data_IF_019549468428
#
_entry.id   IF_019549468428
#
_cell.length_a   1.000
_cell.length_b   1.000
_cell.length_c   1.000
_cell.angle_alpha   90.00
_cell.angle_beta   90.00
_cell.angle_gamma   90.00
#
_symmetry.space_group_name_H-M   'P 1'
#
loop_
_entity.id
_entity.type
_entity.pdbx_description
1 polymer ?
#
# COMPACT_ATOMS: atom_id res chain seq x y z
N UNK A 1 8.17 -20.12 -2.09
CA UNK A 1 8.67 -18.22 -1.94
C UNK A 1 7.08 -17.55 -1.80
N UNK A 2 6.83 -16.45 -1.00
CA UNK A 2 6.30 -15.28 -0.90
C UNK A 2 6.61 -14.14 -1.24
N UNK A 3 5.93 -13.27 -2.01
CA UNK A 3 6.39 -11.87 -2.31
C UNK A 3 5.31 -10.56 -1.55
N UNK A 4 6.02 -9.89 -0.69
CA UNK A 4 5.17 -8.82 0.23
C UNK A 4 5.57 -7.81 -0.46
N UNK A 5 4.52 -6.83 -0.97
CA UNK A 5 4.85 -5.55 -1.61
C UNK A 5 3.78 -4.30 -0.83
N UNK A 6 5.02 -3.67 0.00
CA UNK A 6 4.69 -2.62 0.46
C UNK A 6 3.51 -1.13 -0.17
N UNK A 7 2.72 -1.26 -0.58
CA UNK A 7 1.87 0.24 -1.00
C UNK A 7 1.84 1.11 -0.59
N UNK A 8 1.52 2.25 -0.68
CA UNK A 8 0.56 3.31 -0.44
C UNK A 8 -0.22 4.07 -1.29
N UNK A 9 -1.42 4.68 -1.27
CA UNK A 9 -2.27 5.68 -1.71
C UNK A 9 -1.73 6.75 -1.25
N UNK A 10 -1.73 8.24 -2.40
CA UNK A 10 -1.23 9.11 -2.36
C UNK A 10 -2.43 9.92 -2.67
N UNK A 11 -2.60 11.07 -2.45
CA UNK A 11 -3.03 12.05 -3.43
C UNK A 11 -2.43 12.39 -4.72
N UNK A 12 -3.92 12.50 -5.55
CA UNK A 12 -3.93 12.77 -6.78
C UNK A 12 -3.47 14.25 -7.28
N UNK A 13 -2.30 14.45 -7.51
CA UNK A 13 -1.73 15.97 -7.31
C UNK A 13 -1.53 16.08 -9.06
N UNK A 14 -2.05 15.61 -9.81
CA UNK A 14 -2.55 16.29 -11.24
C UNK A 14 -3.71 16.64 -11.42
N UNK A 15 -4.89 16.71 -10.59
CA UNK A 15 -5.85 16.83 -10.21
C UNK A 15 -6.37 18.29 -9.57
N UNK A 16 -7.02 18.95 -9.73
CA UNK A 16 -7.92 19.96 -8.57
C UNK A 16 -7.47 19.88 -7.48
N UNK A 17 -6.61 20.49 -6.79
CA UNK A 17 -6.30 20.56 -5.07
C UNK A 17 -7.27 21.77 -4.54
N UNK A 18 -8.14 20.75 -3.76
CA UNK A 18 -9.01 21.44 -3.38
C UNK A 18 -8.79 21.72 -1.60
N UNK A 19 -8.68 23.24 -1.51
CA UNK A 19 -8.21 23.92 -0.43
C UNK A 19 -9.59 24.35 0.41
N UNK A 20 -9.52 24.27 1.87
CA UNK A 20 -10.71 24.21 3.31
C UNK A 20 -10.61 26.03 2.95
N UNK A 21 -11.98 26.90 3.09
CA UNK A 21 -11.74 27.92 3.59
C UNK A 21 -10.41 28.62 4.41
N UNK A 22 -10.15 27.57 5.74
CA UNK A 22 -8.75 28.12 6.28
C UNK A 22 -7.54 27.84 5.88
N UNK A 23 -7.28 27.91 4.28
CA UNK A 23 -6.12 27.47 4.15
C UNK A 23 -5.33 26.37 3.92
N UNK A 24 -6.53 25.40 4.61
CA UNK A 24 -5.35 23.54 4.55
C UNK A 24 -6.11 22.76 3.29
N UNK A 25 -5.36 22.07 2.90
CA UNK A 25 -5.92 21.10 2.03
C UNK A 25 -7.07 20.23 2.52
N UNK A 26 -8.13 20.22 1.58
CA UNK A 26 -9.49 19.54 1.70
C UNK A 26 -9.03 17.86 1.49
N UNK A 27 -8.28 17.12 2.09
CA UNK A 27 -7.92 15.77 1.61
C UNK A 27 -9.30 14.99 1.80
N UNK A 28 -10.42 15.11 2.31
CA UNK A 28 -11.67 14.42 1.84
C UNK A 28 -12.27 14.50 -0.01
N UNK A 29 -11.65 15.33 -0.33
CA UNK A 29 -12.62 15.78 -1.39
C UNK A 29 -11.03 15.65 -2.11
N UNK A 30 -10.12 14.97 -2.87
CA UNK A 30 -8.80 14.82 -3.10
C UNK A 30 -9.33 13.43 -3.76
N UNK A 31 -8.79 13.16 -5.21
CA UNK A 31 -8.82 11.99 -5.23
C UNK A 31 -7.15 11.00 -4.81
N UNK A 32 -7.30 10.18 -4.73
CA UNK A 32 -6.38 9.06 -4.65
C UNK A 32 -5.77 8.29 -5.16
N UNK A 33 -4.80 8.07 -5.53
CA UNK A 33 -4.14 6.67 -6.19
C UNK A 33 -3.18 6.13 -5.75
N UNK A 34 -2.85 4.75 -6.33
CA UNK A 34 -1.66 3.97 -5.65
C UNK A 34 0.01 5.05 -6.00
N UNK A 35 1.07 5.13 -5.11
CA UNK A 35 2.03 5.72 -5.29
C UNK A 35 2.58 5.03 -6.52
N UNK A 36 2.92 5.74 -7.46
CA UNK A 36 3.26 5.66 -8.90
C UNK A 36 4.88 4.97 -8.66
N UNK A 37 5.79 5.12 -7.61
CA UNK A 37 6.91 4.50 -7.27
C UNK A 37 6.52 3.38 -6.97
N UNK A 38 5.64 2.90 -6.25
CA UNK A 38 5.17 1.82 -5.67
C UNK A 38 5.03 0.77 -6.31
N UNK A 39 4.41 1.45 -7.59
CA UNK A 39 4.04 0.50 -8.95
C UNK A 39 5.06 -0.25 -9.60
N UNK A 40 6.13 0.33 -9.64
CA UNK A 40 7.40 -0.31 -10.29
C UNK A 40 7.54 -1.56 -9.13
N UNK A 41 7.46 -1.44 -8.29
CA UNK A 41 7.33 -2.74 -7.22
C UNK A 41 6.86 -3.87 -7.75
N UNK A 42 5.34 -3.63 -7.96
CA UNK A 42 4.10 -4.48 -7.88
C UNK A 42 4.53 -4.84 -9.51
N UNK A 43 4.65 -4.33 -10.37
CA UNK A 43 5.13 -4.55 -11.56
C UNK A 43 6.05 -5.78 -11.08
N UNK A 44 7.15 -5.26 -10.88
CA UNK A 44 8.45 -6.27 -10.53
C UNK A 44 7.92 -7.68 -9.85
N UNK A 45 7.25 -7.63 -8.96
CA UNK A 45 6.57 -8.25 -8.06
C UNK A 45 5.49 -9.78 -8.91
N UNK A 46 4.79 -9.08 -9.63
CA UNK A 46 3.79 -9.59 -10.79
C UNK A 46 5.04 -10.53 -11.87
N UNK A 47 6.27 -9.63 -12.40
CA UNK A 47 6.92 -10.47 -13.15
C UNK A 47 7.47 -11.64 -12.51
N UNK A 48 8.01 -11.97 -11.44
CA UNK A 48 8.57 -12.78 -11.02
C UNK A 48 7.36 -14.02 -10.61
N UNK A 49 6.53 -13.11 -10.26
CA UNK A 49 4.97 -14.35 -10.39
C UNK A 49 4.58 -15.07 -11.17
N UNK A 50 5.14 -14.73 -12.84
CA UNK A 50 4.68 -15.09 -13.44
C UNK A 50 6.42 -16.20 -13.99
N UNK A 51 7.13 -15.39 -13.36
CA UNK A 51 7.91 -16.11 -13.88
C UNK A 51 8.00 -17.93 -13.15
N UNK A 52 7.91 -17.69 -11.53
CA UNK A 52 7.99 -18.17 -10.57
C UNK A 52 6.88 -19.26 -10.39
N UNK A 53 5.32 -18.75 -10.44
CA UNK A 53 4.40 -19.36 -9.73
C UNK A 53 4.00 -19.01 -8.10
N UNK A 54 4.80 -17.78 -7.58
CA UNK A 54 4.72 -17.55 -6.43
C UNK A 54 3.76 -16.44 -6.12
N UNK A 55 3.64 -16.27 -4.66
CA UNK A 55 2.30 -15.59 -4.21
C UNK A 55 2.70 -14.20 -4.27
N UNK A 56 1.87 -13.52 -4.69
CA UNK A 56 1.91 -11.56 -4.37
C UNK A 56 1.04 -11.37 -3.48
N UNK A 57 1.51 -10.92 -2.28
CA UNK A 57 0.43 -10.23 -1.42
C UNK A 57 0.90 -8.46 -1.40
N UNK A 58 0.01 -7.68 -1.92
CA UNK A 58 0.55 -6.22 -0.87
C UNK A 58 -0.35 -5.73 0.30
N UNK A 59 0.34 -5.10 0.64
CA UNK A 59 0.27 -4.55 2.12
C UNK A 59 0.32 -3.19 2.01
N UNK A 60 -0.99 -2.76 2.52
CA UNK A 60 -0.90 -1.36 2.98
C UNK A 60 -1.23 -0.39 4.04
N UNK A 61 -0.38 0.42 4.89
CA UNK A 61 -1.28 1.19 6.08
C UNK A 61 -2.19 2.29 5.12
N UNK A 62 -2.87 2.32 5.96
CA UNK A 62 -3.99 3.41 5.63
C UNK A 62 -4.90 3.31 5.91
N UNK A 63 -5.76 4.55 5.67
CA UNK A 63 -7.56 4.84 6.39
C UNK A 63 -8.57 3.74 5.81
N UNK A 64 -9.48 2.97 5.98
CA UNK A 64 -10.43 1.82 5.26
C UNK A 64 -10.38 2.45 3.78
N UNK A 65 -10.82 3.48 3.28
CA UNK A 65 -11.25 3.90 1.96
C UNK A 65 -9.84 3.10 1.48
N UNK A 66 -8.68 2.92 1.45
CA UNK A 66 -6.99 2.38 0.94
C UNK A 66 -7.59 1.10 0.36
N UNK A 67 -8.63 0.39 1.35
CA UNK A 67 -9.31 -1.29 0.72
C UNK A 67 -9.45 -1.22 -0.76
N UNK A 68 -9.96 0.08 -1.46
CA UNK A 68 -10.42 0.20 -2.80
C UNK A 68 -8.77 -0.01 -3.74
N UNK A 69 -7.81 0.39 -3.45
CA UNK A 69 -7.01 0.58 -3.91
C UNK A 69 -6.18 -1.14 -4.14
N UNK A 70 -6.36 -1.98 -3.18
CA UNK A 70 -6.12 -3.31 -2.60
C UNK A 70 -6.77 -4.60 -4.12
N UNK A 71 -7.88 -3.65 -3.83
CA UNK A 71 -9.02 -4.37 -4.91
C UNK A 71 -8.65 -4.37 -6.34
N UNK A 72 -7.87 -2.75 -6.31
CA UNK A 72 -7.20 -2.81 -8.02
C UNK A 72 -6.13 -3.23 -8.28
N UNK A 73 -5.43 -3.71 -7.44
CA UNK A 73 -4.21 -4.13 -7.47
C UNK A 73 -4.10 -5.86 -7.38
N UNK A 74 -5.20 -5.90 -6.77
CA UNK A 74 -5.61 -7.98 -6.78
C UNK A 74 -6.04 -7.99 -8.54
N UNK A 75 -6.91 -7.11 -9.05
CA UNK A 75 -7.71 -7.08 -10.21
C UNK A 75 -6.31 -7.33 -11.20
N UNK A 76 -5.45 -6.82 -10.85
CA UNK A 76 -4.01 -6.71 -11.85
C UNK A 76 -3.44 -7.65 -11.84
N UNK A 77 -3.33 -9.10 -10.70
CA UNK A 77 -2.52 -9.94 -10.84
C UNK A 77 -2.28 -10.63 -9.22
N UNK A 78 -2.08 -9.83 -8.21
CA UNK A 78 -1.98 -9.94 -6.45
C UNK A 78 -2.88 -10.99 -6.17
N UNK A 79 -2.72 -11.80 -5.35
CA UNK A 79 -3.54 -13.28 -4.96
C UNK A 79 -3.88 -12.77 -3.65
N UNK A 80 -3.48 -11.36 -2.53
CA UNK A 80 -3.81 -11.01 -1.97
C UNK A 80 -3.59 -9.87 -0.99
N UNK A 81 -4.55 -8.84 -0.25
CA UNK A 81 -4.52 -8.14 -0.24
C UNK A 81 -4.73 -7.65 1.09
N UNK A 82 -3.82 -7.19 1.98
CA UNK A 82 -3.85 -6.46 3.20
C UNK A 82 -3.95 -4.90 3.48
N UNK A 83 -4.98 -5.00 4.54
CA UNK A 83 -4.91 -3.11 5.07
C UNK A 83 -4.53 -3.39 6.86
N UNK A 84 -3.58 -2.71 6.64
CA UNK A 84 -3.38 -2.20 8.23
C UNK A 84 -4.00 -1.05 8.10
N UNK A 85 -4.75 -1.05 9.51
CA UNK A 85 -5.46 0.31 9.36
C UNK A 85 -5.55 0.58 10.94
N UNK A 86 -5.71 1.43 11.84
CA UNK A 86 -6.38 1.85 13.15
C UNK A 86 -5.65 3.17 12.90
N UNK A 87 -6.94 3.98 13.98
CA UNK A 87 -6.74 5.62 13.75
C UNK A 87 -5.81 5.76 14.31
N UNK A 88 -5.38 5.45 15.38
CA UNK A 88 -3.86 5.93 16.19
C UNK A 88 -2.53 5.53 15.46
N UNK A 89 -2.56 4.93 14.04
CA UNK A 89 -1.50 5.23 13.06
C UNK A 89 -1.33 6.71 12.21
N UNK A 90 -2.70 7.23 12.09
CA UNK A 90 -2.52 8.70 11.62
C UNK A 90 -1.57 9.23 11.67
N UNK A 91 -0.80 10.63 10.52
CA UNK A 91 0.24 11.15 11.27
C UNK A 91 1.87 10.32 11.70
N UNK A 92 1.65 8.98 11.13
CA UNK A 92 3.04 8.23 11.79
C UNK A 92 3.94 9.07 11.01
N UNK A 93 5.34 9.16 11.38
CA UNK A 93 6.45 9.41 10.79
C UNK A 93 7.09 8.28 9.88
N UNK A 94 8.22 7.93 9.45
CA UNK A 94 8.45 6.97 8.60
C UNK A 94 8.94 6.19 9.94
N UNK A 95 9.65 6.34 10.80
CA UNK A 95 9.66 5.43 11.51
C UNK A 95 9.15 4.55 12.56
N UNK A 96 7.79 5.41 12.88
CA UNK A 96 6.80 4.80 13.18
C UNK A 96 5.90 3.77 12.24
N UNK A 97 5.24 4.24 11.11
CA UNK A 97 5.41 3.18 10.04
C UNK A 97 6.14 1.99 9.79
N UNK A 98 7.36 2.03 9.62
CA UNK A 98 8.18 1.06 9.75
C UNK A 98 7.91 -0.12 11.00
N UNK A 99 7.84 0.41 11.93
CA UNK A 99 7.78 -0.41 13.02
C UNK A 99 6.17 -1.27 13.22
N UNK A 100 4.83 -0.77 12.48
CA UNK A 100 3.77 -0.38 12.00
C UNK A 100 3.83 -2.05 11.57
N UNK A 101 3.90 -1.79 10.09
CA UNK A 101 4.22 -2.39 9.00
C UNK A 101 5.23 -4.15 9.31
N UNK A 102 6.39 -3.35 10.18
CA UNK A 102 7.43 -4.72 10.44
C UNK A 102 6.28 -5.81 11.46
N UNK A 103 5.86 -5.10 12.42
CA UNK A 103 5.00 -5.77 12.83
C UNK A 103 3.41 -6.44 12.30
N UNK A 104 2.63 -6.12 11.64
CA UNK A 104 2.41 -6.49 10.37
C UNK A 104 2.54 -8.15 9.80
N UNK A 105 3.82 -7.56 9.49
CA UNK A 105 4.50 -9.05 8.33
C UNK A 105 4.68 -10.11 9.72
N UNK A 106 4.99 -10.04 10.69
CA UNK A 106 5.47 -10.94 11.27
C UNK A 106 4.14 -11.60 11.92
N UNK A 107 3.11 -10.43 11.87
CA UNK A 107 1.87 -11.19 12.37
C UNK A 107 1.09 -12.31 10.54
N UNK A 108 1.29 -11.88 10.23
CA UNK A 108 1.42 -12.48 8.29
C UNK A 108 2.27 -14.14 8.12
N UNK A 109 3.39 -13.59 9.25
CA UNK A 109 4.15 -15.03 8.94
C UNK A 109 4.85 -15.32 8.07
N UNK A 110 5.82 -13.82 7.73
CA UNK A 110 6.98 -13.86 6.50
C UNK A 110 8.12 -14.29 6.97
N UNK A 111 8.51 -15.26 5.97
CA UNK A 111 9.23 -16.83 6.11
C UNK A 111 10.72 -15.91 5.16
N UNK A 112 11.98 -16.77 5.73
CA UNK A 112 13.55 -16.43 5.13
C UNK A 112 13.33 -16.34 3.84
N UNK A 113 13.02 -17.02 3.27
CA UNK A 113 12.90 -17.15 1.68
C UNK A 113 11.90 -15.86 1.29
N UNK A 114 11.34 -15.21 1.57
CA UNK A 114 10.24 -14.51 1.56
C UNK A 114 10.98 -12.93 0.87
N UNK A 115 10.38 -12.42 -0.58
CA UNK A 115 10.78 -11.24 -1.04
C UNK A 115 9.77 -10.21 -0.26
N UNK A 116 10.22 -9.30 0.29
CA UNK A 116 9.59 -7.98 0.57
C UNK A 116 9.99 -6.98 0.09
N UNK A 117 9.45 -6.22 -0.67
CA UNK A 117 9.67 -4.32 -1.43
C UNK A 117 8.66 -3.86 -0.88
#
# INVERSE_FOLDING_TARGET
MKIYVCVKQVPDTSGKVAVNPDGTLNRASMQTITNPDDMNAVEAALKLKDATGCKVTVVTMGPPPAAGMLRELMAMGADEGVLVSAREFGGSDTYATSQILAAALSTLGVEKDAIVM
#
